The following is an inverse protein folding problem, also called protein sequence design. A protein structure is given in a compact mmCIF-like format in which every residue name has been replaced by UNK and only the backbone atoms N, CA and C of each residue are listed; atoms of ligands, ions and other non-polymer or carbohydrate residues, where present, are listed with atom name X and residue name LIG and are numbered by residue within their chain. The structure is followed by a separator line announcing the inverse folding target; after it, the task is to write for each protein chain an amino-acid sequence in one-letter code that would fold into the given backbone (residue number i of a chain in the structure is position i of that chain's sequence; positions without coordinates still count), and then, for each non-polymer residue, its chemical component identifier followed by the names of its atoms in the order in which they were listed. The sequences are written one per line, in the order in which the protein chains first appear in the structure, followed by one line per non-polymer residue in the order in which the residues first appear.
data_IF_184681812926
#
_entry.id   IF_184681812926
#
_cell.length_a   1.000
_cell.length_b   1.000
_cell.length_c   1.000
_cell.angle_alpha   90.00
_cell.angle_beta   90.00
_cell.angle_gamma   90.00
#
_symmetry.space_group_name_H-M   'P 1'
#
loop_
_entity.id
_entity.type
_entity.pdbx_description
1 polymer ?
#
# COMPACT_ATOMS: atom_id res chain seq x y z
N UNK A 1 -30.22 37.67 8.25
CA UNK A 1 -28.49 37.58 8.12
C UNK A 1 -28.42 36.26 8.47
N UNK A 2 -28.65 36.10 10.20
CA UNK A 2 -28.35 34.58 10.75
C UNK A 2 -28.69 33.63 10.28
N UNK A 3 -29.94 33.37 9.19
CA UNK A 3 -30.08 32.24 8.69
C UNK A 3 -29.02 32.39 7.13
N UNK A 4 -28.59 33.34 6.43
CA UNK A 4 -27.85 33.38 5.49
C UNK A 4 -26.16 32.58 6.00
N UNK A 5 -25.87 33.06 7.41
CA UNK A 5 -24.37 32.93 7.57
C UNK A 5 -24.83 31.67 7.89
N UNK A 6 -25.76 30.92 8.71
CA UNK A 6 -26.08 29.38 9.09
C UNK A 6 -26.02 28.58 7.75
N UNK A 7 -26.35 28.99 6.44
CA UNK A 7 -26.60 28.03 4.90
C UNK A 7 -25.22 28.29 3.99
N UNK A 8 -24.32 29.34 4.45
CA UNK A 8 -22.88 29.38 3.72
C UNK A 8 -22.10 28.83 4.79
N UNK A 9 -22.14 28.86 6.60
CA UNK A 9 -21.53 27.56 6.88
C UNK A 9 -21.57 26.02 6.63
N UNK A 10 -22.89 25.44 6.35
CA UNK A 10 -23.42 25.07 5.85
C UNK A 10 -23.13 24.32 4.54
N UNK A 11 -22.90 24.90 3.39
CA UNK A 11 -22.07 24.69 2.25
C UNK A 11 -20.91 24.42 2.00
N UNK A 12 -20.34 25.29 3.64
CA UNK A 12 -18.67 24.99 3.41
C UNK A 12 -18.10 23.57 4.21
N UNK A 13 -19.47 23.24 4.70
CA UNK A 13 -19.14 21.92 5.65
C UNK A 13 -19.47 20.52 4.82
N UNK A 14 -20.30 20.87 3.47
CA UNK A 14 -20.37 19.99 2.43
C UNK A 14 -19.47 19.49 1.79
N UNK A 15 -18.15 20.24 1.57
CA UNK A 15 -17.18 19.82 0.44
C UNK A 15 -15.63 19.96 0.52
N UNK A 16 -15.26 19.04 2.14
CA UNK A 16 -14.23 19.10 2.43
C UNK A 16 -14.13 17.75 2.65
N UNK A 17 -14.32 16.53 1.56
CA UNK A 17 -14.31 15.18 1.63
C UNK A 17 -12.42 15.53 0.78
N UNK A 18 -11.69 15.80 1.85
CA UNK A 18 -10.45 15.79 1.07
C UNK A 18 -10.04 14.46 0.62
N UNK A 19 -9.58 14.71 -0.10
CA UNK A 19 -8.64 12.92 -1.15
C UNK A 19 -7.99 12.51 -0.58
N UNK A 20 -7.95 11.64 0.20
CA UNK A 20 -6.66 11.28 1.11
C UNK A 20 -5.33 11.04 -0.16
N UNK A 21 -4.47 11.61 -0.44
CA UNK A 21 -3.11 10.99 -0.48
C UNK A 21 -2.50 10.12 -0.77
N UNK A 22 -2.53 9.12 -1.49
CA UNK A 22 -1.90 7.34 -1.41
C UNK A 22 -1.00 7.01 -2.06
N UNK A 23 0.00 7.14 -1.49
CA UNK A 23 2.00 6.79 -2.08
C UNK A 23 1.41 5.03 -2.35
N UNK A 24 1.47 4.97 -3.77
CA UNK A 24 1.80 3.32 -4.27
C UNK A 24 3.08 3.03 -4.70
N UNK A 25 4.01 2.30 -3.54
CA UNK A 25 5.00 1.78 -4.32
C UNK A 25 4.73 0.35 -5.02
N UNK A 26 5.89 0.56 -6.10
CA UNK A 26 5.93 -0.81 -7.22
C UNK A 26 7.02 -0.76 -7.71
N UNK A 27 7.64 -2.33 -7.58
CA UNK A 27 8.56 -3.02 -8.22
C UNK A 27 8.84 -2.56 -9.64
N UNK A 28 7.59 -2.63 -10.44
CA UNK A 28 7.53 -2.94 -12.01
C UNK A 28 6.54 -1.36 -12.37
N UNK A 29 6.13 -0.79 -12.76
CA UNK A 29 5.12 -0.02 -13.40
C UNK A 29 4.28 -0.22 -13.96
N UNK A 30 4.27 -1.44 -14.94
CA UNK A 30 3.58 -2.60 -15.00
C UNK A 30 2.56 -2.37 -14.43
N UNK A 31 2.52 -2.40 -12.75
CA UNK A 31 1.29 -2.76 -12.00
C UNK A 31 0.16 -1.52 -12.05
N UNK A 32 0.39 -0.31 -13.08
CA UNK A 32 -0.46 0.08 -13.46
C UNK A 32 -1.54 0.03 -14.11
N UNK A 33 -1.13 -1.05 -15.07
CA UNK A 33 -1.55 -1.94 -16.21
C UNK A 33 -2.55 -3.11 -15.56
N UNK A 34 -1.60 -4.16 -14.62
CA UNK A 34 -2.43 -5.10 -14.33
C UNK A 34 -3.21 -5.54 -13.22
N UNK A 35 -2.60 -4.21 -12.54
CA UNK A 35 -4.20 -4.18 -11.18
C UNK A 35 -4.80 -2.93 -11.44
N UNK A 36 -4.98 -2.49 -12.99
CA UNK A 36 -6.11 -1.02 -12.84
C UNK A 36 -7.02 -1.05 -12.46
N UNK A 37 -7.84 -1.94 -11.91
CA UNK A 37 -9.21 -2.43 -11.85
C UNK A 37 -8.81 -1.64 -9.99
N UNK A 38 -8.12 -2.43 -9.54
CA UNK A 38 -8.12 -2.12 -8.29
C UNK A 38 -7.64 -0.54 -7.96
N UNK A 39 -6.60 0.31 -8.92
CA UNK A 39 -6.40 1.56 -8.92
C UNK A 39 -7.72 2.24 -9.11
N UNK A 40 -8.17 1.56 -10.49
CA UNK A 40 -9.78 2.55 -10.30
C UNK A 40 -11.05 2.43 -9.35
N UNK A 41 -10.95 1.70 -8.71
CA UNK A 41 -11.68 1.42 -6.62
C UNK A 41 -10.82 2.60 -6.25
N UNK A 42 -9.81 2.67 -6.07
CA UNK A 42 -9.44 3.80 -5.26
C UNK A 42 -9.93 5.13 -5.78
N UNK A 43 -9.72 5.43 -6.93
CA UNK A 43 -9.76 6.47 -7.65
C UNK A 43 -11.95 6.65 -7.53
N UNK A 44 -12.40 6.02 -7.48
CA UNK A 44 -13.41 5.92 -7.67
C UNK A 44 -14.15 6.12 -6.73
N UNK A 45 -13.15 6.15 -5.34
CA UNK A 45 -13.63 6.42 -4.22
C UNK A 45 -13.12 7.60 -3.51
N UNK A 46 -12.78 8.60 -4.44
CA UNK A 46 -11.96 9.72 -4.70
C UNK A 46 -10.14 10.33 -3.78
N UNK A 47 -9.86 9.27 -3.89
CA UNK A 47 -8.11 9.12 -3.04
C UNK A 47 -7.54 9.40 -4.56
N UNK A 48 -6.70 10.10 -4.42
CA UNK A 48 -5.45 10.43 -5.44
C UNK A 48 -4.05 9.54 -4.77
N UNK A 49 -3.71 8.67 -6.01
CA UNK A 49 -2.71 7.50 -6.02
C UNK A 49 -1.52 8.66 -6.74
N UNK A 50 -0.58 8.38 -6.18
CA UNK A 50 0.67 8.30 -6.91
C UNK A 50 1.00 7.14 -6.58
N UNK A 51 1.59 6.67 -8.13
CA UNK A 51 2.43 5.38 -8.32
C UNK A 51 3.79 6.05 -8.60
N UNK A 52 4.35 4.97 -7.81
CA UNK A 52 5.70 5.46 -7.70
C UNK A 52 6.73 4.30 -8.06
N UNK A 53 7.71 4.05 -8.33
CA UNK A 53 8.96 2.94 -8.10
C UNK A 53 9.78 3.09 -6.88
N UNK A 54 9.94 1.96 -6.33
CA UNK A 54 10.00 1.33 -4.73
C UNK A 54 11.85 2.17 -4.61
N UNK A 55 12.35 2.13 -5.82
CA UNK A 55 13.73 2.58 -5.73
C UNK A 55 14.20 4.54 -6.21
N UNK A 56 12.87 4.79 -6.34
CA UNK A 56 13.11 6.27 -6.70
C UNK A 56 13.44 7.01 -5.91
N UNK A 57 14.98 8.15 -5.68
CA UNK A 57 15.88 8.37 -4.66
C UNK A 57 14.97 9.75 -4.48
N UNK A 58 13.88 10.20 -4.79
CA UNK A 58 12.75 11.25 -4.29
C UNK A 58 11.52 11.30 -3.57
N UNK A 59 11.90 9.75 -3.10
CA UNK A 59 10.31 9.22 -2.38
C UNK A 59 10.94 9.85 -0.51
N UNK A 60 9.84 10.13 -0.06
CA UNK A 60 9.72 10.74 1.29
C UNK A 60 7.95 10.41 1.83
N UNK A 61 7.99 10.24 3.06
CA UNK A 61 6.75 10.49 3.69
C UNK A 61 6.83 11.45 4.51
N UNK A 62 7.74 12.15 4.87
CA UNK A 62 7.40 13.26 5.68
C UNK A 62 8.58 14.48 5.21
N UNK A 63 7.75 15.72 4.79
CA UNK A 63 8.33 16.76 4.14
C UNK A 63 8.21 18.03 5.32
N UNK A 64 9.00 18.84 6.01
CA UNK A 64 9.13 19.67 6.75
C UNK A 64 8.59 19.32 8.08
N UNK A 65 8.75 18.32 8.66
CA UNK A 65 8.09 17.65 9.80
C UNK A 65 6.30 17.43 9.67
N UNK A 66 6.07 17.24 8.62
CA UNK A 66 4.22 17.21 7.96
C UNK A 66 4.23 15.85 7.38
N UNK A 67 3.46 15.08 7.32
CA UNK A 67 3.31 13.92 6.56
C UNK A 67 2.59 14.17 4.88
N UNK A 68 3.78 14.05 3.99
CA UNK A 68 2.50 14.61 2.65
C UNK A 68 1.51 13.26 2.03
N UNK A 69 1.07 12.18 2.68
CA UNK A 69 0.62 11.08 2.19
C UNK A 69 -0.46 10.55 3.46
N UNK A 70 -1.16 10.41 3.20
CA UNK A 70 -2.40 9.76 4.59
C UNK A 70 -2.71 8.08 4.23
N UNK A 71 -1.95 7.66 3.14
CA UNK A 71 -1.81 5.79 3.33
C UNK A 71 -0.71 5.71 2.17
N UNK A 72 -0.44 4.40 2.85
CA UNK A 72 1.16 3.82 1.77
C UNK A 72 0.49 2.59 1.74
N UNK A 73 0.82 2.03 0.32
CA UNK A 73 0.82 0.96 -0.24
C UNK A 73 2.02 0.30 -0.94
N UNK A 74 2.25 -0.95 0.10
CA UNK A 74 3.78 -1.08 -0.59
C UNK A 74 3.29 -2.77 -1.73
N UNK A 75 3.25 -2.39 -3.50
CA UNK A 75 3.12 -3.37 -4.15
C UNK A 75 4.64 -3.64 -4.51
N UNK A 76 5.61 -3.62 -4.13
CA UNK A 76 6.89 -3.97 -4.39
C UNK A 76 7.58 -5.43 -3.36
N UNK A 77 6.62 -6.18 -3.88
CA UNK A 77 7.00 -7.53 -2.61
C UNK A 77 9.03 -7.57 -2.59
N UNK A 78 9.53 -7.25 -4.18
CA UNK A 78 10.76 -8.03 -4.07
C UNK A 78 12.07 -7.00 -3.74
N UNK A 79 11.64 -5.54 -2.84
CA UNK A 79 12.38 -4.26 -2.80
C UNK A 79 13.42 -5.15 -1.74
N UNK A 80 14.15 -4.73 -1.43
CA UNK A 80 15.63 -4.77 -0.81
C UNK A 80 15.83 -3.64 -0.14
N UNK A 81 16.04 -2.20 -0.63
CA UNK A 81 16.19 -1.06 -0.20
C UNK A 81 14.78 -0.14 -0.63
N UNK A 82 14.43 0.69 0.10
CA UNK A 82 13.38 1.77 -0.50
C UNK A 82 14.54 2.81 -1.17
N UNK A 83 13.59 3.64 -1.85
CA UNK A 83 14.82 5.27 -2.43
C UNK A 83 13.99 6.48 -1.55
N UNK A 84 15.20 7.07 -1.55
CA UNK A 84 15.00 8.32 -1.02
C UNK A 84 15.31 8.46 0.62
N UNK A 85 14.05 9.00 1.72
CA UNK A 85 14.19 9.32 3.08
C UNK A 85 13.41 8.21 3.32
N UNK A 86 12.78 7.31 2.53
CA UNK A 86 12.41 5.75 3.36
C UNK A 86 12.57 4.89 3.52
N UNK A 87 12.62 4.31 4.73
CA UNK A 87 13.26 3.04 5.16
C UNK A 87 12.65 2.79 6.17
N UNK A 88 12.69 1.31 6.87
CA UNK A 88 11.19 0.61 7.86
C UNK A 88 10.95 1.91 9.21
N UNK A 89 12.57 2.68 9.60
CA UNK A 89 11.84 3.39 10.87
C UNK A 89 11.28 4.90 10.57
N UNK A 90 11.44 5.18 9.14
CA UNK A 90 10.33 6.14 8.83
C UNK A 90 9.24 5.70 8.55
N UNK A 91 8.80 4.78 7.90
CA UNK A 91 7.26 3.84 7.85
C UNK A 91 7.12 3.59 9.14
N UNK A 92 7.56 2.91 10.16
CA UNK A 92 7.42 2.65 11.40
C UNK A 92 6.46 3.99 11.76
N UNK A 93 7.79 5.16 12.08
CA UNK A 93 7.25 6.63 12.59
C UNK A 93 5.61 7.41 11.73
N UNK A 94 5.41 6.71 10.60
CA UNK A 94 4.34 6.68 9.83
C UNK A 94 3.05 6.50 10.61
N UNK A 95 2.99 4.73 10.59
CA UNK A 95 2.23 4.02 11.63
C UNK A 95 2.25 4.79 12.54
N UNK A 96 2.82 4.94 13.45
CA UNK A 96 2.48 5.92 14.84
C UNK A 96 1.94 7.12 14.70
N UNK A 97 2.39 7.81 13.66
CA UNK A 97 1.58 9.21 13.46
C UNK A 97 0.12 9.31 12.89
N UNK A 98 -0.21 7.68 12.96
CA UNK A 98 -1.61 7.23 12.19
C UNK A 98 -1.98 7.75 11.13
N UNK A 99 -0.90 7.09 10.23
CA UNK A 99 -1.21 6.79 8.50
C UNK A 99 -0.70 5.36 8.41
N UNK A 100 -1.81 5.03 7.46
CA UNK A 100 -2.16 3.87 7.06
C UNK A 100 -1.36 3.15 6.05
N UNK A 101 -1.00 1.66 6.37
CA UNK A 101 -0.20 1.07 5.46
C UNK A 101 -0.47 -0.22 5.17
N UNK A 102 -0.77 -0.12 4.07
CA UNK A 102 -1.09 -1.76 3.24
C UNK A 102 -0.01 -2.54 2.60
N UNK A 103 0.36 -3.55 2.86
CA UNK A 103 1.52 -4.28 2.40
C UNK A 103 1.10 -5.86 1.61
N UNK A 104 1.66 -6.25 0.58
CA UNK A 104 1.56 -7.37 -0.74
C UNK A 104 2.99 -7.58 -0.45
N UNK A 105 3.34 -8.72 -0.40
CA UNK A 105 4.16 -9.67 -0.41
C UNK A 105 4.39 -10.80 -1.27
N UNK A 106 4.91 -11.29 -1.73
CA UNK A 106 4.81 -12.43 -2.28
C UNK A 106 6.02 -13.71 -2.30
N UNK A 107 6.20 -14.76 -3.04
CA UNK A 107 7.59 -15.57 -2.77
C UNK A 107 8.89 -15.20 -3.19
N UNK A 108 9.27 -14.02 -3.69
CA UNK A 108 9.94 -13.17 -4.02
C UNK A 108 10.29 -11.91 -3.24
N UNK A 109 10.04 -12.10 -1.75
CA UNK A 109 9.61 -11.37 -0.66
C UNK A 109 11.35 -10.77 -0.56
N UNK A 110 11.81 -9.25 -0.24
CA UNK A 110 13.26 -8.30 -0.10
C UNK A 110 13.06 -8.24 1.32
N UNK A 111 14.16 -7.69 1.63
CA UNK A 111 14.55 -7.42 2.97
C UNK A 111 13.91 -7.04 4.39
N UNK A 112 13.30 -5.28 3.02
CA UNK A 112 12.69 -4.64 3.13
C UNK A 112 11.26 -4.49 4.30
N UNK A 113 11.01 -5.10 3.22
CA UNK A 113 9.21 -5.97 4.11
C UNK A 113 9.24 -7.06 4.84
N UNK A 114 10.35 -7.66 4.99
CA UNK A 114 10.66 -8.51 6.10
C UNK A 114 11.01 -7.97 7.05
N UNK A 115 11.61 -6.97 7.24
CA UNK A 115 12.20 -6.13 8.41
C UNK A 115 11.01 -4.93 8.67
N UNK A 116 10.37 -4.70 8.01
CA UNK A 116 9.10 -3.63 8.44
C UNK A 116 8.12 -4.58 8.71
N UNK A 117 7.59 -6.19 8.88
CA UNK A 117 6.78 -6.90 9.18
C UNK A 117 7.73 -7.33 10.70
N UNK A 118 8.58 -7.30 11.08
CA UNK A 118 9.60 -7.73 11.98
C UNK A 118 9.38 -6.91 13.41
N UNK A 119 9.75 -5.26 12.56
CA UNK A 119 9.37 -4.22 13.26
C UNK A 119 7.49 -4.34 13.77
N UNK A 120 6.33 -4.77 13.21
CA UNK A 120 5.03 -4.94 13.70
C UNK A 120 4.75 -6.27 14.00
N UNK A 121 6.05 -6.91 14.42
CA UNK A 121 5.47 -8.26 15.26
C UNK A 121 4.90 -9.38 14.50
N UNK A 122 5.27 -9.38 13.21
CA UNK A 122 4.95 -10.41 12.39
C UNK A 122 6.43 -10.85 11.13
N UNK A 123 6.27 -12.52 11.25
CA UNK A 123 7.77 -12.68 11.03
C UNK A 123 7.50 -13.62 9.56
N UNK A 124 7.72 -13.46 8.13
CA UNK A 124 7.82 -13.98 7.18
C UNK A 124 8.68 -14.71 6.53
N UNK A 125 8.45 -15.87 6.13
CA UNK A 125 9.24 -16.51 6.06
C UNK A 125 10.92 -16.16 5.25
N UNK A 126 11.69 -16.95 4.42
CA UNK A 126 12.64 -16.87 3.47
C UNK A 126 11.89 -16.57 2.01
N UNK A 127 12.91 -15.71 1.45
CA UNK A 127 12.42 -16.09 0.02
C UNK A 127 12.64 -17.07 -0.57
N UNK A 128 11.74 -17.24 -1.76
CA UNK A 128 11.44 -18.58 -2.95
C UNK A 128 10.25 -19.83 -1.66
N UNK A 129 10.28 -19.03 -0.66
CA UNK A 129 8.85 -19.94 -0.44
C UNK A 129 7.36 -20.01 -0.42
N UNK A 130 6.80 -20.33 -0.41
CA UNK A 130 5.69 -20.51 -0.76
C UNK A 130 3.92 -21.27 0.01
N UNK A 131 3.24 -20.94 0.43
CA UNK A 131 2.16 -21.77 1.32
C UNK A 131 2.00 -22.77 -0.12
N UNK A 132 1.61 -24.27 0.80
CA UNK A 132 1.40 -25.32 -0.26
C UNK A 132 0.00 -26.10 0.21
N UNK A 133 -0.67 -26.23 -0.35
CA UNK A 133 -1.73 -27.16 0.46
C UNK A 133 -2.15 -28.23 -0.98
N UNK A 134 -1.80 -29.34 -0.83
CA UNK A 134 -2.59 -30.12 -1.87
C UNK A 134 -4.11 -30.86 -1.66
N UNK A 135 -4.87 -30.45 -0.77
CA UNK A 135 -5.70 -30.53 -0.89
C UNK A 135 -6.88 -29.35 -1.46
N UNK A 136 -6.90 -28.23 -0.69
CA UNK A 136 -7.14 -27.12 -1.17
C UNK A 136 -6.49 -25.84 -2.65
N UNK A 137 -5.89 -26.27 -3.57
CA UNK A 137 -5.36 -25.43 -4.28
C UNK A 137 -6.27 -25.92 -5.88
N UNK A 138 -6.17 -24.71 -6.36
CA UNK A 138 -7.09 -24.43 -7.69
C UNK A 138 -6.32 -25.34 -8.81
N UNK A 139 -6.68 -26.43 -9.62
CA UNK A 139 -6.67 -27.12 -10.40
C UNK A 139 -6.65 -26.21 -11.63
N UNK A 140 -7.37 -25.16 -11.95
CA UNK A 140 -7.70 -24.64 -13.29
C UNK A 140 -6.18 -23.85 -13.23
N UNK A 141 -5.88 -23.06 -12.37
CA UNK A 141 -5.15 -21.80 -11.79
C UNK A 141 -3.50 -22.17 -11.86
N UNK A 142 -3.19 -23.10 -10.77
CA UNK A 142 -2.22 -23.59 -10.39
C UNK A 142 -1.06 -24.34 -11.17
N UNK A 143 0.11 -24.42 -11.42
CA UNK A 143 0.87 -24.83 -12.51
C UNK A 143 1.48 -26.18 -12.26
N UNK A 144 0.77 -26.87 -10.94
CA UNK A 144 1.42 -27.91 -10.32
C UNK A 144 1.73 -28.18 -9.11
N UNK A 145 2.51 -27.26 -8.45
CA UNK A 145 2.90 -26.99 -7.73
C UNK A 145 2.14 -26.59 -6.17
N UNK A 146 0.49 -26.70 -6.36
CA UNK A 146 -0.13 -26.48 -5.71
C UNK A 146 0.07 -24.80 -4.46
N UNK A 147 0.14 -24.25 -5.22
CA UNK A 147 0.24 -22.88 -4.24
C UNK A 147 -0.63 -22.12 -4.55
N UNK A 148 -1.64 -22.21 -5.50
CA UNK A 148 -2.59 -21.48 -5.49
C UNK A 148 -3.75 -21.90 -4.80
N UNK A 149 -3.86 -21.90 -3.74
CA UNK A 149 -4.74 -21.73 -2.57
C UNK A 149 -5.98 -21.07 -3.14
N UNK A 150 -7.09 -22.06 -2.37
CA UNK A 150 -8.64 -21.96 -2.78
C UNK A 150 -9.19 -21.83 -1.06
N UNK A 151 -9.29 -20.21 -1.05
CA UNK A 151 -10.20 -19.76 0.36
C UNK A 151 -11.75 -19.99 1.07
N UNK A 152 -12.16 -20.47 1.67
CA UNK A 152 -13.35 -20.30 2.01
C UNK A 152 -14.16 -19.61 2.09
N UNK A 153 -15.24 -19.09 1.08
CA UNK A 153 -16.15 -18.16 0.99
C UNK A 153 -17.35 -17.52 1.71
#
# INVERSE_FOLDING_TARGET
MKLLVCLLLALTAVISTKADRVLLLVDNLNVRETHSIYLKYLQDRGHTVSLKSADDPSLALIKHGEFIYEHLILFSPSVEEFGGSINVQEITKFIDGGGNVLVAASSDIGDAIRDLATENGFEFDEEHTAVIDHLNYDTVLDDGKHTTIVGDS
#
